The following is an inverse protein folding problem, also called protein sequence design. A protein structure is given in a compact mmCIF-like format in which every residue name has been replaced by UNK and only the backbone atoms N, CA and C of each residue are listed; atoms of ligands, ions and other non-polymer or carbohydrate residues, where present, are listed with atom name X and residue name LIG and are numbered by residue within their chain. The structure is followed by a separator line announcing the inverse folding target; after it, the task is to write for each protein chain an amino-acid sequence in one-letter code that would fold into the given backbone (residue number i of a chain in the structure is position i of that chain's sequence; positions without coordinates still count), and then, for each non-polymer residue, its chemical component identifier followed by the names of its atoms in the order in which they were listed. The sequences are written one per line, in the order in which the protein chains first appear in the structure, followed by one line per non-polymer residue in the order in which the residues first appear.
data_IF_117801250546
#
_entry.id   IF_117801250546
#
_cell.length_a   1.000
_cell.length_b   1.000
_cell.length_c   1.000
_cell.angle_alpha   90.00
_cell.angle_beta   90.00
_cell.angle_gamma   90.00
#
_symmetry.space_group_name_H-M   'P 1'
#
loop_
_entity.id
_entity.type
_entity.pdbx_description
1 polymer ?
#
# COMPACT_ATOMS: atom_id res chain seq x y z
N UNK A 1 15.06 -25.46 10.00
CA UNK A 1 15.68 -24.80 9.12
C UNK A 1 15.06 -24.10 8.06
N UNK A 2 15.35 -22.90 7.98
CA UNK A 2 14.42 -21.86 6.95
C UNK A 2 15.42 -22.22 5.66
N UNK A 3 13.72 -22.86 4.77
CA UNK A 3 14.83 -22.81 3.37
C UNK A 3 14.85 -21.73 2.19
N UNK A 4 16.12 -21.58 2.05
CA UNK A 4 16.07 -20.06 1.29
C UNK A 4 15.20 -19.74 -0.12
N UNK A 5 14.95 -21.12 -0.89
CA UNK A 5 14.09 -21.34 -1.93
C UNK A 5 12.52 -20.69 -1.28
N UNK A 6 12.02 -21.58 -0.56
CA UNK A 6 10.49 -21.16 -0.17
C UNK A 6 10.60 -20.05 0.59
N UNK A 7 11.57 -19.28 1.21
CA UNK A 7 11.41 -17.95 2.00
C UNK A 7 11.48 -17.06 0.38
N UNK A 8 12.48 -17.46 -0.37
CA UNK A 8 12.59 -16.29 -1.57
C UNK A 8 11.00 -16.23 -2.19
N UNK A 9 10.51 -17.44 -2.09
CA UNK A 9 8.79 -17.82 -2.63
C UNK A 9 7.80 -16.92 -2.06
N UNK A 10 7.96 -16.95 -0.66
CA UNK A 10 7.05 -16.21 -0.02
C UNK A 10 7.08 -14.92 0.26
N UNK A 11 8.21 -14.00 0.09
CA UNK A 11 8.56 -12.20 -0.26
C UNK A 11 8.29 -12.32 -1.43
N UNK A 12 8.52 -12.99 -2.82
CA UNK A 12 7.81 -12.81 -4.09
C UNK A 12 6.57 -12.39 -4.22
N UNK A 13 5.60 -13.93 -3.69
CA UNK A 13 4.72 -14.01 -3.54
C UNK A 13 3.88 -12.72 -3.00
N UNK A 14 4.42 -12.50 -2.08
CA UNK A 14 3.63 -10.78 -1.25
C UNK A 14 3.88 -9.94 -1.60
N UNK A 15 5.25 -9.37 -2.72
CA UNK A 15 5.30 -8.68 -3.63
C UNK A 15 4.62 -8.01 -4.82
N UNK A 16 4.47 -9.49 -5.39
CA UNK A 16 3.77 -9.73 -6.39
C UNK A 16 2.24 -9.30 -6.62
N UNK A 17 1.53 -9.63 -5.22
CA UNK A 17 0.02 -9.15 -4.99
C UNK A 17 -0.21 -8.11 -3.86
N UNK A 18 1.15 -7.30 -4.19
CA UNK A 18 1.13 -5.81 -2.97
C UNK A 18 0.43 -4.89 -4.13
N UNK A 19 0.17 -3.82 -3.65
CA UNK A 19 -0.14 -2.36 -4.36
C UNK A 19 0.50 -1.54 -3.51
N UNK A 20 1.57 -2.12 -3.03
CA UNK A 20 2.96 -1.04 -2.36
C UNK A 20 2.59 -0.92 -1.22
N UNK A 21 3.10 0.13 -0.49
CA UNK A 21 3.32 0.05 1.07
C UNK A 21 2.94 -0.73 1.56
N UNK A 22 2.26 -1.05 2.67
CA UNK A 22 2.11 -2.23 3.89
C UNK A 22 1.03 -3.22 3.00
N UNK A 23 0.64 -3.47 1.97
CA UNK A 23 0.01 -4.48 1.45
C UNK A 23 0.02 -5.41 1.59
N UNK A 24 1.39 -5.88 1.29
CA UNK A 24 2.08 -7.00 1.69
C UNK A 24 2.23 -7.72 3.06
N UNK A 25 2.09 -6.79 4.13
CA UNK A 25 2.12 -7.06 5.35
C UNK A 25 1.35 -8.10 5.76
N UNK A 26 0.21 -7.87 5.34
CA UNK A 26 -1.20 -9.20 5.98
C UNK A 26 -0.35 -10.67 5.65
N UNK A 27 0.04 -11.02 4.36
CA UNK A 27 0.62 -11.89 3.75
C UNK A 27 1.99 -12.68 4.29
N UNK A 28 2.88 -11.49 4.42
CA UNK A 28 4.64 -11.88 5.20
C UNK A 28 4.47 -12.32 6.59
N UNK A 29 3.11 -11.74 6.87
CA UNK A 29 3.16 -11.69 8.73
C UNK A 29 2.01 -13.23 8.88
N UNK A 30 1.34 -14.10 7.52
CA UNK A 30 0.36 -14.85 7.97
C UNK A 30 1.50 -16.05 7.97
N UNK A 31 2.27 -15.69 6.73
CA UNK A 31 3.34 -17.01 6.00
C UNK A 31 4.69 -17.08 7.22
N UNK A 32 5.36 -16.11 7.55
CA UNK A 32 6.49 -16.10 8.05
C UNK A 32 5.94 -16.63 9.47
N UNK A 33 5.10 -16.36 10.53
CA UNK A 33 4.37 -16.63 11.36
C UNK A 33 4.21 -18.11 11.64
N UNK A 34 3.23 -18.83 10.49
CA UNK A 34 2.97 -20.18 10.08
C UNK A 34 4.07 -20.76 10.24
N UNK A 35 5.09 -20.63 8.93
CA UNK A 35 6.65 -21.82 9.60
C UNK A 35 7.29 -21.03 10.66
N UNK A 36 7.15 -20.68 11.39
CA UNK A 36 7.70 -20.60 12.64
C UNK A 36 8.96 -19.29 12.66
N UNK A 37 9.25 -18.65 11.07
CA UNK A 37 10.70 -17.99 10.74
C UNK A 37 10.89 -16.66 11.27
N UNK A 38 9.20 -16.19 11.91
CA UNK A 38 9.35 -14.52 12.68
C UNK A 38 8.59 -14.58 13.47
N UNK A 39 8.91 -13.71 14.41
CA UNK A 39 8.53 -13.57 16.05
C UNK A 39 7.58 -12.06 15.53
N UNK A 40 6.15 -11.82 16.40
CA UNK A 40 5.75 -10.69 16.27
C UNK A 40 6.66 -9.57 16.45
N UNK A 41 7.50 -9.38 17.51
CA UNK A 41 8.46 -8.38 17.26
C UNK A 41 8.58 -7.49 16.07
N UNK A 42 9.48 -8.62 15.40
CA UNK A 42 10.03 -8.64 14.00
C UNK A 42 8.97 -7.29 13.33
N UNK A 43 8.37 -7.61 13.03
CA UNK A 43 7.11 -6.99 12.29
C UNK A 43 7.00 -5.20 12.82
N UNK A 44 6.60 -4.93 13.82
CA UNK A 44 7.03 -3.91 15.33
C UNK A 44 8.23 -2.94 14.52
N UNK A 45 9.20 -3.84 14.72
CA UNK A 45 10.75 -3.77 14.24
C UNK A 45 11.23 -2.93 13.27
N UNK A 46 10.71 -3.48 12.06
CA UNK A 46 10.64 -3.44 10.45
C UNK A 46 9.95 -2.66 10.08
N UNK A 47 8.98 -1.92 10.53
CA UNK A 47 8.09 -1.44 10.09
C UNK A 47 8.67 0.10 11.24
N UNK A 48 9.17 0.28 11.67
CA UNK A 48 9.48 1.33 12.92
C UNK A 48 11.21 2.01 11.80
N UNK A 49 11.89 0.72 11.36
CA UNK A 49 13.09 1.25 10.77
C UNK A 49 13.02 1.35 9.19
N UNK A 50 11.54 1.20 8.54
CA UNK A 50 11.29 1.33 7.52
C UNK A 50 10.83 2.58 7.60
N UNK A 51 10.45 3.38 8.76
CA UNK A 51 9.51 4.57 8.81
C UNK A 51 10.88 5.80 8.63
N UNK A 52 11.99 5.73 9.46
CA UNK A 52 12.78 6.01 9.73
C UNK A 52 13.75 6.30 8.61
N UNK A 53 13.72 5.14 7.74
CA UNK A 53 14.45 5.43 6.44
C UNK A 53 14.64 6.06 5.66
N UNK A 54 14.62 7.10 4.61
CA UNK A 54 14.85 7.93 3.84
C UNK A 54 14.27 6.67 2.69
N UNK A 55 13.03 6.63 1.44
CA UNK A 55 13.21 5.97 0.70
C UNK A 55 11.88 5.31 0.53
N UNK A 56 11.41 4.85 -0.53
CA UNK A 56 9.83 4.14 -0.64
C UNK A 56 9.97 3.15 0.57
N UNK A 57 8.70 2.72 0.90
CA UNK A 57 7.58 2.53 2.37
C UNK A 57 8.46 1.06 2.26
N UNK A 58 8.33 0.16 1.29
CA UNK A 58 9.27 -0.93 0.75
C UNK A 58 10.44 -1.20 1.75
N UNK A 59 11.40 -0.38 2.03
CA UNK A 59 12.31 -1.31 2.68
C UNK A 59 12.56 -1.53 4.10
N UNK A 60 10.96 -1.56 4.62
CA UNK A 60 10.79 -2.54 6.22
C UNK A 60 10.81 -4.13 5.67
N UNK A 61 10.36 -4.41 4.68
CA UNK A 61 10.43 -5.83 3.91
C UNK A 61 12.08 -6.26 4.14
N UNK A 62 12.91 -5.22 3.40
CA UNK A 62 14.72 -5.72 3.71
C UNK A 62 14.81 -5.62 5.06
N UNK A 63 14.14 -4.81 6.05
CA UNK A 63 14.91 -4.96 7.56
C UNK A 63 13.93 -6.35 8.40
N UNK A 64 12.26 -6.52 7.54
CA UNK A 64 12.20 -8.00 8.00
C UNK A 64 12.84 -8.80 7.67
N UNK A 65 13.12 -9.20 6.57
CA UNK A 65 14.47 -10.08 5.64
C UNK A 65 15.23 -10.30 6.81
N UNK A 66 16.14 -9.35 7.02
CA UNK A 66 17.23 -9.36 7.98
C UNK A 66 17.04 -9.60 9.25
N UNK A 67 15.76 -9.53 9.95
CA UNK A 67 15.22 -9.91 11.19
C UNK A 67 15.25 -11.52 11.20
N UNK A 68 14.53 -12.05 10.52
CA UNK A 68 14.09 -13.31 10.00
C UNK A 68 15.29 -14.05 9.82
N UNK A 69 15.78 -14.39 8.62
CA UNK A 69 17.20 -14.94 8.12
C UNK A 69 18.39 -14.06 7.99
N UNK A 70 19.10 -12.71 8.36
CA UNK A 70 20.42 -12.25 8.28
C UNK A 70 20.33 -11.63 7.31
N UNK A 71 21.93 -11.42 6.78
CA UNK A 71 22.03 -10.78 5.69
C UNK A 71 21.33 -11.94 4.69
N UNK A 72 21.60 -12.58 4.42
CA UNK A 72 20.48 -13.83 3.34
C UNK A 72 19.16 -13.39 3.24
N UNK A 73 18.85 -13.31 4.27
CA UNK A 73 17.09 -12.85 4.56
C UNK A 73 17.05 -11.14 3.61
N UNK A 74 17.77 -10.79 4.13
CA UNK A 74 17.84 -9.00 3.57
C UNK A 74 17.97 -8.97 1.69
N UNK A 75 19.44 -9.98 1.83
CA UNK A 75 19.30 -10.08 -0.09
C UNK A 75 18.37 -11.09 -0.79
N UNK A 76 18.15 -12.12 -0.32
CA UNK A 76 16.61 -12.79 -0.93
C UNK A 76 15.25 -11.64 -0.80
N UNK A 77 14.83 -10.70 0.21
CA UNK A 77 13.90 -10.12 -0.04
C UNK A 77 14.04 -8.78 -0.75
N UNK A 78 15.31 -8.21 -0.80
CA UNK A 78 15.12 -7.73 -1.79
C UNK A 78 15.54 -8.06 -3.05
N UNK A 79 15.86 -8.86 -3.58
CA UNK A 79 16.00 -9.28 -5.04
C UNK A 79 14.32 -9.87 -5.30
N UNK A 80 13.55 -10.50 -4.04
CA UNK A 80 11.94 -10.45 -4.03
C UNK A 80 10.89 -9.40 -4.53
N UNK A 81 11.58 -8.00 -3.77
CA UNK A 81 10.50 -6.79 -3.84
C UNK A 81 10.86 -6.25 -5.34
N UNK A 82 12.13 -6.15 -5.94
CA UNK A 82 12.35 -5.80 -6.61
C UNK A 82 12.23 -6.24 -7.87
N UNK A 83 12.17 -7.55 -8.21
CA UNK A 83 11.68 -8.26 -9.82
C UNK A 83 10.08 -7.71 -10.13
N UNK A 84 9.16 -7.56 -9.19
CA UNK A 84 7.90 -7.25 -9.55
C UNK A 84 7.74 -6.00 -10.16
N UNK A 85 8.92 -5.02 -9.65
CA UNK A 85 9.06 -3.42 -10.11
C UNK A 85 10.14 -3.75 -11.78
N UNK A 86 10.53 -4.62 -11.91
CA UNK A 86 11.53 -4.81 -13.17
C UNK A 86 10.10 -5.22 -14.30
N UNK A 87 9.22 -6.25 -13.88
CA UNK A 87 8.36 -6.86 -14.72
C UNK A 87 7.70 -5.94 -15.24
N UNK A 88 7.14 -4.95 -14.18
CA UNK A 88 6.21 -3.86 -14.90
C UNK A 88 6.95 -3.01 -16.02
N UNK A 89 8.49 -2.77 -15.89
CA UNK A 89 8.82 -2.19 -16.81
C UNK A 89 8.95 -3.39 -18.33
N UNK A 90 9.09 -4.14 -18.50
CA UNK A 90 9.08 -5.57 -19.42
C UNK A 90 7.75 -5.01 -20.04
N UNK A 91 6.53 -5.31 -18.82
CA UNK A 91 4.99 -5.05 -19.10
C UNK A 91 4.81 -3.57 -20.37
N UNK A 92 5.24 -2.74 -19.56
CA UNK A 92 5.13 -1.40 -20.14
C UNK A 92 6.32 -1.29 -21.66
N UNK A 93 6.73 -1.86 -22.25
CA UNK A 93 7.60 -1.75 -23.27
C UNK A 93 6.50 -2.95 -24.19
N UNK A 94 6.07 -4.09 -23.65
CA UNK A 94 5.20 -4.58 -24.56
C UNK A 94 3.95 -3.49 -24.50
N UNK A 95 3.51 -3.10 -23.31
CA UNK A 95 1.90 -2.16 -23.40
C UNK A 95 1.66 -0.76 -24.57
N UNK A 96 2.61 -0.38 -24.40
CA UNK A 96 2.96 0.82 -25.45
C UNK A 96 2.68 0.61 -26.91
N UNK A 97 2.92 -0.87 -27.45
CA UNK A 97 3.06 -1.49 -28.73
C UNK A 97 1.17 -1.96 -29.35
N UNK A 98 0.48 -1.26 -27.63
CA UNK A 98 -1.15 -2.29 -27.81
C UNK A 98 -1.69 -1.00 -27.23
N UNK A 99 -1.53 0.37 -26.64
CA UNK A 99 -2.26 0.98 -26.04
C UNK A 99 -3.07 1.63 -26.83
N UNK A 100 -2.82 1.49 -28.15
CA UNK A 100 -3.89 2.42 -29.24
C UNK A 100 -5.06 1.47 -29.51
N UNK A 101 -4.89 0.11 -29.39
CA UNK A 101 -6.28 -0.43 -29.61
C UNK A 101 -7.19 -0.31 -28.87
N UNK A 102 -8.53 -0.73 -29.41
CA UNK A 102 -9.67 0.09 -28.98
C UNK A 102 -9.95 -0.77 -27.74
N UNK A 103 -9.85 -2.04 -27.41
CA UNK A 103 -10.03 -3.22 -26.49
C UNK A 103 -9.41 -2.98 -25.36
N UNK A 104 -7.94 -2.27 -25.26
CA UNK A 104 -7.16 -2.28 -24.50
C UNK A 104 -7.65 -0.83 -23.58
N UNK A 105 -7.90 0.74 -24.54
CA UNK A 105 -8.35 1.32 -24.09
C UNK A 105 -9.65 0.98 -23.16
N UNK A 106 -10.77 0.25 -23.37
CA UNK A 106 -11.79 -0.19 -22.99
C UNK A 106 -11.78 -0.90 -21.55
N UNK A 107 -10.72 -2.30 -21.55
CA UNK A 107 -10.14 -2.85 -20.41
C UNK A 107 -9.52 -1.74 -19.09
N UNK A 108 -8.64 -1.02 -19.66
CA UNK A 108 -8.32 -0.20 -18.68
C UNK A 108 -9.03 0.95 -18.29
N UNK A 109 -9.93 1.68 -18.97
CA UNK A 109 -11.31 2.41 -18.84
C UNK A 109 -12.21 1.45 -17.30
N UNK A 110 -12.58 0.96 -17.84
CA UNK A 110 -13.40 -0.24 -16.79
C UNK A 110 -12.62 -0.76 -15.67
N UNK A 111 -11.42 -0.96 -15.36
CA UNK A 111 -10.29 -1.11 -14.20
C UNK A 111 -10.63 0.10 -13.61
N UNK A 112 -10.40 1.31 -14.33
CA UNK A 112 -10.37 2.52 -13.35
C UNK A 112 -11.78 2.81 -13.11
N UNK A 113 -13.00 2.69 -13.45
CA UNK A 113 -14.02 2.58 -12.89
C UNK A 113 -14.06 1.59 -11.60
N UNK A 114 -13.78 0.40 -11.84
CA UNK A 114 -13.70 -0.63 -10.95
C UNK A 114 -13.00 0.12 -9.72
N UNK A 115 -11.66 0.52 -9.44
CA UNK A 115 -11.24 1.15 -8.79
C UNK A 115 -11.95 2.39 -8.11
N UNK A 116 -12.75 3.18 -8.90
CA UNK A 116 -13.90 4.37 -8.47
C UNK A 116 -14.63 3.52 -7.51
N UNK A 117 -15.52 2.77 -8.01
CA UNK A 117 -16.23 2.34 -7.21
C UNK A 117 -15.80 2.13 -6.01
N UNK A 118 -14.68 0.58 -5.49
CA UNK A 118 -13.85 0.49 -4.40
C UNK A 118 -14.05 1.30 -3.78
N UNK A 119 -13.06 2.53 -3.77
CA UNK A 119 -13.14 3.48 -3.34
C UNK A 119 -14.65 4.26 -2.60
N UNK A 120 -15.26 4.48 -3.88
CA UNK A 120 -16.59 4.72 -3.33
C UNK A 120 -17.44 4.02 -1.76
N UNK A 121 -17.21 2.65 -2.32
CA UNK A 121 -17.56 1.61 -1.12
C UNK A 121 -16.86 1.72 -0.05
N UNK A 122 -15.54 2.32 -0.08
CA UNK A 122 -15.12 2.57 1.26
C UNK A 122 -15.43 3.52 2.20
N UNK A 123 -15.49 4.79 1.49
CA UNK A 123 -16.08 5.71 2.14
C UNK A 123 -17.48 5.84 2.33
N UNK A 124 -18.56 4.94 1.95
CA UNK A 124 -19.55 4.47 2.36
C UNK A 124 -19.44 3.33 3.34
N UNK A 125 -18.34 2.93 4.16
CA UNK A 125 -18.04 1.87 4.84
C UNK A 125 -17.58 2.70 5.93
N UNK A 126 -16.74 3.66 5.42
CA UNK A 126 -16.34 4.72 6.71
C UNK A 126 -17.44 5.64 7.39
N UNK A 127 -18.38 6.15 6.09
CA UNK A 127 -19.54 6.74 6.53
C UNK A 127 -20.49 6.16 8.01
N UNK A 128 -21.05 4.75 7.52
CA UNK A 128 -21.86 3.67 8.17
C UNK A 128 -21.10 3.89 9.38
N UNK A 129 -19.85 3.91 10.00
CA UNK A 129 -19.04 3.51 10.92
C UNK A 129 -20.05 4.00 12.62
N UNK A 130 -20.72 3.26 13.68
CA UNK A 130 -21.50 3.67 14.58
C UNK A 130 -19.94 4.88 15.57
N UNK A 131 -20.62 6.24 15.69
CA UNK A 131 -20.01 7.12 16.15
C UNK A 131 -19.50 7.83 15.56
N UNK A 132 -20.44 8.09 13.86
CA UNK A 132 -19.49 9.09 13.08
C UNK A 132 -20.56 10.19 13.36
N UNK A 133 -20.38 11.35 14.02
CA UNK A 133 -21.25 12.66 14.46
C UNK A 133 -21.27 13.48 12.86
N UNK A 134 -22.44 14.09 12.59
CA UNK A 134 -22.38 15.04 11.91
C UNK A 134 -21.55 15.74 11.62
N UNK A 135 -20.54 16.29 12.48
CA UNK A 135 -19.21 16.87 12.39
C UNK A 135 -18.87 16.39 11.34
N UNK A 136 -18.18 15.25 11.39
CA UNK A 136 -17.41 14.43 10.45
C UNK A 136 -17.80 14.40 8.88
N UNK A 137 -19.03 14.30 9.00
CA UNK A 137 -19.45 14.90 7.74
C UNK A 137 -19.69 15.96 6.96
N UNK A 138 -19.82 16.72 7.84
CA UNK A 138 -18.78 18.32 7.00
C UNK A 138 -17.93 18.64 6.93
N UNK A 139 -17.12 18.38 7.53
CA UNK A 139 -15.41 18.26 7.07
C UNK A 139 -15.53 17.43 5.96
N UNK A 140 -15.73 16.26 5.53
CA UNK A 140 -15.78 15.50 4.66
C UNK A 140 -16.10 16.48 3.23
N UNK A 141 -17.47 16.86 3.14
CA UNK A 141 -18.17 17.36 2.50
C UNK A 141 -17.13 19.17 2.26
N UNK A 142 -16.57 19.53 3.13
CA UNK A 142 -15.91 20.45 3.36
C UNK A 142 -14.53 20.32 2.36
N UNK A 143 -14.23 19.65 2.67
CA UNK A 143 -12.98 18.73 1.60
C UNK A 143 -12.83 18.40 0.44
N UNK A 144 -14.04 17.34 0.21
CA UNK A 144 -14.61 17.49 -0.76
C UNK A 144 -14.87 18.42 -1.70
N UNK A 145 -15.48 19.39 -1.45
CA UNK A 145 -15.63 20.36 -2.41
C UNK A 145 -14.42 21.51 -2.74
N UNK A 146 -13.51 21.17 -1.45
CA UNK A 146 -12.09 22.17 -1.96
C UNK A 146 -11.17 21.10 -2.83
N UNK A 147 -11.31 20.29 -2.86
CA UNK A 147 -10.57 18.69 -3.87
C UNK A 147 -10.79 19.21 -5.12
N UNK A 148 -12.61 19.51 -5.54
CA UNK A 148 -13.07 19.79 -6.73
C UNK A 148 -12.28 20.73 -7.49
N UNK A 149 -12.37 21.85 -6.59
CA UNK A 149 -11.36 23.26 -7.29
C UNK A 149 -10.61 23.08 -7.81
N UNK A 150 -9.68 21.97 -7.36
CA UNK A 150 -8.64 21.51 -8.14
C UNK A 150 -6.98 22.80 -7.92
N UNK A 151 -7.61 23.72 -7.52
CA UNK A 151 -6.67 25.37 -7.01
C UNK A 151 -6.04 25.37 -5.40
N UNK A 152 -6.69 24.28 -4.90
CA UNK A 152 -5.93 23.74 -3.40
C UNK A 152 -4.90 22.53 -3.43
N UNK A 153 -3.73 22.67 -2.66
CA UNK A 153 -2.69 21.74 -2.66
C UNK A 153 -3.56 20.79 -1.39
N UNK A 154 -3.61 19.69 -2.23
CA UNK A 154 -3.92 17.97 -1.19
C UNK A 154 -3.39 18.65 0.56
N UNK A 155 -2.06 18.86 0.67
CA UNK A 155 -1.83 18.93 2.19
C UNK A 155 -2.47 19.77 2.60
N UNK A 156 -2.80 21.37 1.85
CA UNK A 156 -3.63 21.93 2.90
C UNK A 156 -4.75 21.60 2.94
N UNK A 157 -5.94 21.04 1.92
CA UNK A 157 -7.17 20.26 2.40
C UNK A 157 -6.93 19.14 3.77
N UNK A 158 -5.80 18.54 3.57
CA UNK A 158 -5.54 17.79 5.15
C UNK A 158 -5.57 18.35 6.49
N UNK A 159 -4.56 19.50 6.13
CA UNK A 159 -4.14 20.43 7.02
C UNK A 159 -5.24 21.14 8.01
N UNK A 160 -5.82 21.76 6.68
CA UNK A 160 -7.66 22.28 7.27
C UNK A 160 -8.49 21.21 7.87
N UNK A 161 -8.30 20.29 7.15
CA UNK A 161 -9.67 19.36 7.93
C UNK A 161 -9.22 18.81 9.32
N UNK A 162 -7.96 18.66 9.55
CA UNK A 162 -7.29 18.33 10.52
C UNK A 162 -7.18 19.15 12.05
N UNK A 163 -6.76 20.39 11.30
CA UNK A 163 -7.62 21.76 12.25
C UNK A 163 -8.69 22.08 12.78
N UNK A 164 -9.53 21.42 11.29
CA UNK A 164 -11.66 21.29 11.51
C UNK A 164 -11.94 20.48 12.32
N UNK A 165 -11.67 19.33 12.71
CA UNK A 165 -11.11 18.13 13.57
C UNK A 165 -10.69 18.55 14.64
N UNK A 166 -9.86 18.97 14.88
CA UNK A 166 -9.23 19.37 16.50
C UNK A 166 -10.30 20.62 17.32
N UNK A 167 -10.98 21.73 16.12
CA UNK A 167 -11.48 22.39 17.05
C UNK A 167 -13.20 21.71 17.05
N UNK A 168 -13.88 21.21 16.11
CA UNK A 168 -15.17 20.57 16.41
C UNK A 168 -15.07 19.20 17.50
N UNK A 169 -13.93 18.73 17.80
CA UNK A 169 -14.10 17.57 18.80
C UNK A 169 -13.39 17.75 19.98
N UNK A 170 -13.03 18.98 20.63
CA UNK A 170 -12.36 19.86 21.58
C UNK A 170 -13.59 20.31 22.44
#
# INVERSE_FOLDING_TARGET
MIDPFIYFLLFLKASLFSTGGFSNLPSLHQDLIANGWAKESYFGQSIAIGQISPGPNGLWVISLGYLTYGFAGAALSLVAITLPALLVLVISAGYTRIEGRTWVQGAMFGVSLAVVGILLSIVWTILRQPGEDWKGLLIAAGAFGLALSRKVNMLIILGLAGLAGYVLYR
#
